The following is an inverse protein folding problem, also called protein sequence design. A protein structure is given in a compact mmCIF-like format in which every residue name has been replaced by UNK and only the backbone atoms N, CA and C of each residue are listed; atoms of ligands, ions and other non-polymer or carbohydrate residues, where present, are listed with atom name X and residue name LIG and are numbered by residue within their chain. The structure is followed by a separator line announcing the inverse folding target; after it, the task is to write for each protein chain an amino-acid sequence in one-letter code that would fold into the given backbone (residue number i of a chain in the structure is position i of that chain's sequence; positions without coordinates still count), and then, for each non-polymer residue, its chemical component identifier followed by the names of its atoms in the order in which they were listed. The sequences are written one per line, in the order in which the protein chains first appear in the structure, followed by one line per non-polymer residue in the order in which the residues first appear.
data_IF_040633907417
#
_entry.id   IF_040633907417
#
_cell.length_a   1.000
_cell.length_b   1.000
_cell.length_c   1.000
_cell.angle_alpha   90.00
_cell.angle_beta   90.00
_cell.angle_gamma   90.00
#
_symmetry.space_group_name_H-M   'P 1'
#
loop_
_entity.id
_entity.type
_entity.pdbx_description
1 polymer ?
#
# COMPACT_ATOMS: atom_id res chain seq x y z
N UNK A 1 12.95 -5.24 -4.36
CA UNK A 1 11.94 -5.59 -3.85
C UNK A 1 11.43 -4.77 -3.26
N UNK A 2 11.50 -4.54 -2.05
CA UNK A 2 10.70 -3.19 -1.14
C UNK A 2 10.73 -1.71 -1.72
N UNK A 3 12.13 -1.24 -2.37
CA UNK A 3 12.26 -0.11 -2.73
C UNK A 3 10.97 0.45 -3.71
N UNK A 4 11.09 -0.33 -4.74
CA UNK A 4 10.13 0.10 -6.04
C UNK A 4 8.97 0.39 -5.36
N UNK A 5 8.55 -0.65 -4.69
CA UNK A 5 7.29 -0.40 -4.10
C UNK A 5 6.57 0.54 -3.44
N UNK A 6 7.30 1.19 -2.21
CA UNK A 6 6.85 2.08 -1.44
C UNK A 6 6.53 3.46 -2.07
N UNK A 7 6.82 3.38 -3.32
CA UNK A 7 6.27 4.90 -3.63
C UNK A 7 4.56 5.02 -3.83
N UNK A 8 3.88 3.58 -4.35
CA UNK A 8 2.38 3.48 -4.21
C UNK A 8 1.64 3.58 -3.30
N UNK A 9 1.71 3.05 -2.10
CA UNK A 9 1.05 3.09 -0.81
C UNK A 9 1.26 4.68 -0.37
N UNK A 10 2.71 5.50 -0.41
CA UNK A 10 2.60 6.28 -0.17
C UNK A 10 1.68 7.55 -1.41
N UNK A 11 1.69 7.13 -2.42
CA UNK A 11 0.82 8.28 -3.92
C UNK A 11 -0.60 8.06 -2.95
N UNK A 12 -1.37 6.47 -2.88
CA UNK A 12 -2.67 6.67 -1.89
C UNK A 12 -2.82 7.11 -1.23
N UNK A 13 -1.83 7.12 0.17
CA UNK A 13 -2.06 7.55 1.09
C UNK A 13 -2.38 9.29 1.00
N UNK A 14 -1.09 10.45 0.36
CA UNK A 14 -1.36 11.71 0.08
C UNK A 14 -2.87 12.15 -0.63
N UNK A 15 -2.87 10.96 -1.59
CA UNK A 15 -4.30 10.90 -2.43
C UNK A 15 -5.63 10.64 -1.71
N UNK A 16 -5.32 10.34 -1.01
CA UNK A 16 -6.94 10.00 -0.05
C UNK A 16 -7.13 11.13 1.29
N UNK A 17 -5.46 11.40 1.62
CA UNK A 17 -5.76 12.40 2.49
C UNK A 17 -6.00 13.26 2.02
N UNK A 18 -5.60 14.17 0.86
CA UNK A 18 -6.19 15.28 0.29
C UNK A 18 -7.83 15.32 -0.22
N UNK A 19 -8.29 14.13 -0.82
CA UNK A 19 -9.68 14.36 -1.48
C UNK A 19 -10.28 14.02 0.60
N UNK A 20 -10.19 13.35 1.13
CA UNK A 20 -10.58 13.73 2.52
C UNK A 20 -10.82 14.90 3.10
N UNK A 21 -10.01 15.81 2.64
CA UNK A 21 -9.19 17.39 3.23
C UNK A 21 -10.36 18.53 2.18
N UNK A 22 -10.72 17.83 1.48
CA UNK A 22 -11.23 18.20 0.48
C UNK A 22 -12.92 18.29 0.57
N UNK A 23 -13.25 16.74 0.73
CA UNK A 23 -14.63 16.80 0.69
C UNK A 23 -14.79 16.85 2.01
N UNK A 24 -14.48 16.68 3.43
CA UNK A 24 -15.15 16.20 4.65
C UNK A 24 -14.55 17.22 5.84
N UNK A 25 -13.40 17.73 4.98
CA UNK A 25 -12.45 19.09 5.98
C UNK A 25 -12.27 18.43 7.39
N UNK A 26 -12.22 17.45 7.50
CA UNK A 26 -11.27 16.34 8.63
C UNK A 26 -10.75 15.08 7.91
N UNK A 27 -9.57 14.79 8.54
CA UNK A 27 -9.18 13.90 8.22
C UNK A 27 -9.31 12.75 9.21
N UNK A 28 -9.39 11.91 8.49
CA UNK A 28 -9.26 10.47 9.64
C UNK A 28 -7.85 9.75 9.79
N UNK A 29 -7.16 10.60 10.29
CA UNK A 29 -5.40 10.20 10.49
C UNK A 29 -5.39 8.72 10.31
N UNK A 30 -6.32 8.18 11.15
CA UNK A 30 -5.92 6.13 11.96
C UNK A 30 -6.66 5.85 10.55
N UNK A 31 -7.55 5.61 10.31
CA UNK A 31 -7.84 4.71 9.25
C UNK A 31 -7.11 4.78 8.15
N UNK A 32 -7.11 6.09 7.30
CA UNK A 32 -5.86 6.18 6.24
C UNK A 32 -4.85 5.44 6.24
N UNK A 33 -4.01 5.81 7.71
CA UNK A 33 -2.67 5.05 8.09
C UNK A 33 -2.92 3.63 7.82
N UNK A 34 -4.05 2.92 8.73
CA UNK A 34 -4.08 1.39 7.87
C UNK A 34 -4.53 1.17 7.08
N UNK A 35 -5.19 2.16 6.78
CA UNK A 35 -5.43 1.40 4.85
C UNK A 35 -4.51 1.29 3.96
N UNK A 36 -3.71 2.19 4.16
CA UNK A 36 -2.43 2.85 3.48
C UNK A 36 -1.39 1.26 3.33
N UNK A 37 -0.85 1.28 5.20
CA UNK A 37 -0.47 -0.30 5.37
C UNK A 37 -1.10 -1.35 4.75
N UNK A 38 -2.09 -1.72 4.97
CA UNK A 38 -2.62 -2.59 5.06
C UNK A 38 -2.82 -2.88 2.93
N UNK A 39 -3.07 -1.95 2.21
CA UNK A 39 -3.01 -1.98 0.87
C UNK A 39 -1.23 -2.56 0.19
N UNK A 40 -0.30 -2.00 1.35
CA UNK A 40 1.21 -2.80 1.34
C UNK A 40 1.49 -3.71 1.31
N UNK A 41 0.96 -4.40 2.16
CA UNK A 41 0.45 -5.44 2.38
C UNK A 41 0.11 -6.40 1.63
N UNK A 42 -0.81 -6.29 1.46
CA UNK A 42 -1.60 -7.15 0.16
C UNK A 42 -0.41 -6.84 -1.39
N UNK A 43 -0.37 -5.56 -1.19
CA UNK A 43 0.33 -5.39 -2.62
C UNK A 43 1.61 -5.88 -2.59
N UNK A 44 2.69 -6.59 -1.36
CA UNK A 44 3.60 -7.26 -1.24
C UNK A 44 3.40 -8.74 -1.59
N UNK A 45 2.09 -8.94 -0.90
CA UNK A 45 2.21 -10.86 -0.63
C UNK A 45 1.61 -10.94 -2.22
N UNK A 46 0.99 -10.06 -3.09
CA UNK A 46 0.57 -10.07 -4.41
C UNK A 46 2.00 -10.65 -5.34
N UNK A 47 2.57 -9.47 -5.21
CA UNK A 47 3.74 -9.48 -5.87
C UNK A 47 4.76 -11.13 -5.28
N UNK A 48 4.83 -11.09 -4.26
CA UNK A 48 5.22 -12.46 -3.79
C UNK A 48 5.23 -13.86 -4.15
N UNK A 49 3.40 -13.84 -4.58
CA UNK A 49 2.71 -14.77 -4.74
C UNK A 49 2.87 -15.06 -6.51
N UNK A 50 2.84 -13.89 -7.20
CA UNK A 50 3.67 -13.62 -8.80
C UNK A 50 5.10 -14.34 -9.31
N UNK A 51 5.95 -14.26 -8.08
CA UNK A 51 6.91 -14.76 -8.03
C UNK A 51 6.77 -16.82 -8.12
N UNK A 52 7.08 -17.43 -8.84
CA UNK A 52 7.00 -18.43 -8.91
C UNK A 52 7.86 -19.61 -7.88
N UNK A 53 7.30 -19.55 -7.07
CA UNK A 53 8.48 -20.32 -5.56
C UNK A 53 8.91 -21.46 -6.33
N UNK A 54 10.80 -21.08 -6.63
CA UNK A 54 11.47 -22.06 -7.16
C UNK A 54 11.87 -23.49 -5.97
N UNK A 55 10.78 -24.07 -5.94
CA UNK A 55 10.43 -25.54 -4.84
C UNK A 55 11.40 -25.70 -5.38
N UNK A 56 12.23 -25.91 -6.14
CA UNK A 56 12.87 -26.76 -7.19
C UNK A 56 14.58 -26.55 -7.28
N UNK A 57 15.31 -25.55 -6.28
CA UNK A 57 16.86 -25.63 -6.21
C UNK A 57 17.08 -26.83 -5.51
N UNK A 58 17.95 -27.59 -6.13
CA UNK A 58 18.70 -29.17 -5.98
C UNK A 58 19.06 -28.96 -4.68
#
# INVERSE_FOLDING_TARGET
MFENYIWLPIFVFIFVTVQQLIINNEIHWVPNILFSVFLYLFYVIWEWSKKPYDWNKK
#
